data_IF_376290706963
#
_entry.id   IF_376290706963
#
_cell.length_a   1.000
_cell.length_b   1.000
_cell.length_c   1.000
_cell.angle_alpha   90.00
_cell.angle_beta   90.00
_cell.angle_gamma   90.00
#
_symmetry.space_group_name_H-M   'P 1'
#
loop_
_entity.id
_entity.type
_entity.pdbx_description
1 polymer ?
#
# COMPACT_ATOMS: atom_id res chain seq x y z
N UNK A 1 30.80 -15.68 -26.54
CA UNK A 1 29.37 -15.34 -25.74
C UNK A 1 29.79 -14.90 -24.70
N UNK A 2 30.37 -15.29 -23.84
CA UNK A 2 31.16 -15.14 -22.15
C UNK A 2 31.40 -13.43 -22.15
N UNK A 3 31.80 -12.84 -22.99
CA UNK A 3 31.88 -11.51 -23.44
C UNK A 3 30.49 -10.26 -23.44
N UNK A 4 29.46 -11.05 -24.16
CA UNK A 4 28.22 -10.58 -23.56
C UNK A 4 27.69 -11.10 -23.01
N UNK A 5 27.67 -11.77 -22.47
CA UNK A 5 26.74 -12.27 -21.10
C UNK A 5 27.65 -11.30 -19.85
N UNK A 6 28.97 -10.31 -20.52
CA UNK A 6 29.73 -9.93 -19.03
C UNK A 6 28.96 -8.52 -19.08
N UNK A 7 29.22 -7.94 -20.51
CA UNK A 7 28.65 -6.85 -20.89
C UNK A 7 26.76 -6.91 -20.84
N UNK A 8 26.11 -7.67 -20.44
CA UNK A 8 24.64 -7.41 -19.94
C UNK A 8 24.59 -7.24 -18.73
N UNK A 9 25.49 -8.48 -17.94
CA UNK A 9 25.78 -7.92 -16.35
C UNK A 9 25.93 -6.45 -15.70
N UNK A 10 27.33 -5.89 -16.76
CA UNK A 10 27.78 -4.42 -16.31
C UNK A 10 26.36 -3.73 -16.57
N UNK A 11 25.52 -3.82 -17.48
CA UNK A 11 24.19 -2.91 -18.28
C UNK A 11 23.60 -3.26 -17.22
N UNK A 12 23.42 -4.11 -16.25
CA UNK A 12 22.25 -4.46 -15.07
C UNK A 12 22.76 -3.60 -13.84
N UNK A 13 24.42 -3.74 -13.30
CA UNK A 13 24.83 -2.91 -12.82
C UNK A 13 24.73 -1.46 -12.78
N UNK A 14 24.48 -0.57 -13.45
CA UNK A 14 24.55 0.49 -14.00
C UNK A 14 23.57 1.63 -13.26
N UNK A 15 22.76 1.18 -12.94
CA UNK A 15 21.42 1.82 -12.35
C UNK A 15 21.62 2.60 -10.74
N UNK A 16 22.45 3.49 -10.98
CA UNK A 16 23.06 4.19 -9.95
C UNK A 16 21.42 5.39 -9.80
N UNK A 17 20.90 5.04 -8.59
CA UNK A 17 19.39 6.09 -8.22
C UNK A 17 20.17 6.83 -7.79
N UNK A 18 20.28 8.25 -8.45
CA UNK A 18 20.52 9.80 -8.08
C UNK A 18 19.26 10.24 -7.30
N UNK A 19 20.29 10.32 -5.84
CA UNK A 19 18.88 11.03 -4.81
C UNK A 19 18.40 12.25 -4.98
N UNK A 20 17.03 12.80 -5.44
CA UNK A 20 16.60 13.95 -5.99
C UNK A 20 16.77 15.05 -5.07
N UNK A 21 17.71 16.44 -5.36
CA UNK A 21 18.30 17.12 -4.72
C UNK A 21 17.14 17.41 -3.93
N UNK A 22 16.14 17.74 -4.20
CA UNK A 22 15.09 18.26 -3.49
C UNK A 22 14.59 18.02 -2.31
N UNK A 23 14.99 16.42 -2.74
CA UNK A 23 14.72 15.32 -1.13
C UNK A 23 15.62 15.72 -0.24
N UNK A 24 17.04 15.59 -0.84
CA UNK A 24 18.03 16.26 0.30
C UNK A 24 17.57 17.33 1.12
N UNK A 25 17.47 18.34 0.47
CA UNK A 25 16.99 19.82 0.67
C UNK A 25 15.71 20.17 1.77
N UNK A 26 14.94 18.98 1.40
CA UNK A 26 13.60 18.57 2.01
C UNK A 26 13.83 18.22 3.52
N UNK A 27 14.90 17.38 3.37
CA UNK A 27 15.63 16.47 4.59
C UNK A 27 16.44 17.72 5.65
N UNK A 28 16.93 18.46 4.93
CA UNK A 28 17.89 19.29 6.03
C UNK A 28 16.72 20.52 6.57
N UNK A 29 15.91 20.85 5.48
CA UNK A 29 15.09 21.68 6.33
C UNK A 29 13.72 21.17 7.25
N UNK A 30 13.70 19.94 7.32
CA UNK A 30 12.92 19.34 8.34
C UNK A 30 13.65 18.60 9.47
N UNK A 31 15.30 18.91 9.48
CA UNK A 31 16.06 18.61 10.51
C UNK A 31 16.39 20.18 11.38
N UNK A 32 15.99 21.13 10.23
CA UNK A 32 15.92 22.45 11.32
C UNK A 32 14.80 22.20 11.64
N UNK A 33 14.08 21.93 11.39
CA UNK A 33 12.20 21.82 12.23
C UNK A 33 11.73 22.76 11.21
N UNK A 34 11.86 23.38 9.66
CA UNK A 34 11.44 24.00 8.92
C UNK A 34 10.15 23.15 8.16
N UNK A 35 8.98 22.41 8.87
CA UNK A 35 8.56 21.59 8.11
C UNK A 35 7.79 21.65 6.98
N UNK A 36 7.08 23.33 7.37
CA UNK A 36 6.75 23.97 6.17
C UNK A 36 7.54 23.61 5.06
N UNK A 37 8.55 24.24 4.91
CA UNK A 37 9.71 24.02 3.69
C UNK A 37 9.46 23.02 3.24
N UNK A 38 9.97 22.12 4.11
CA UNK A 38 9.94 20.54 4.26
C UNK A 38 9.08 19.89 3.30
N UNK A 39 7.79 20.71 3.29
CA UNK A 39 6.44 19.70 2.76
C UNK A 39 6.36 20.40 1.11
N UNK A 40 7.07 21.49 1.12
CA UNK A 40 6.46 22.42 0.30
C UNK A 40 8.05 21.66 -0.77
N UNK A 41 9.03 21.51 -0.20
CA UNK A 41 10.10 20.67 -1.13
C UNK A 41 9.79 19.45 -1.89
N UNK A 42 9.52 18.32 -0.80
CA UNK A 42 8.76 17.40 -0.92
C UNK A 42 7.41 16.80 -2.01
N UNK A 43 6.31 17.90 -1.88
CA UNK A 43 5.37 18.12 -2.51
C UNK A 43 5.84 18.95 -4.18
N UNK A 44 6.79 19.53 -4.57
CA UNK A 44 7.25 19.31 -5.50
C UNK A 44 7.84 18.11 -6.28
N UNK A 45 8.15 17.39 -5.55
CA UNK A 45 9.00 16.15 -6.12
C UNK A 45 7.71 15.21 -6.71
N UNK A 46 6.55 15.16 -6.09
CA UNK A 46 5.20 14.62 -6.42
C UNK A 46 4.91 15.41 -7.66
N UNK A 47 5.19 16.22 -7.60
CA UNK A 47 4.30 16.83 -8.69
C UNK A 47 5.16 16.45 -10.08
N UNK A 48 6.38 16.33 -10.17
CA UNK A 48 7.26 15.55 -11.13
C UNK A 48 6.71 13.81 -10.66
N UNK A 49 5.77 13.53 -10.49
CA UNK A 49 5.47 11.81 -10.56
C UNK A 49 6.55 11.11 -10.15
N UNK A 50 7.33 11.62 -9.21
CA UNK A 50 8.47 11.12 -8.47
C UNK A 50 7.91 10.28 -7.18
N UNK A 51 7.39 9.43 -7.00
CA UNK A 51 6.92 8.84 -5.66
C UNK A 51 7.64 7.84 -5.13
N UNK A 52 8.11 7.80 -3.74
CA UNK A 52 8.61 6.46 -3.68
C UNK A 52 8.00 6.69 -1.71
N UNK A 53 7.85 5.58 -1.36
CA UNK A 53 7.81 5.02 0.11
C UNK A 53 8.58 5.92 1.17
N UNK A 54 9.91 6.97 0.72
CA UNK A 54 10.41 7.30 1.91
C UNK A 54 9.78 8.71 1.94
N UNK A 55 9.47 9.04 0.72
CA UNK A 55 9.26 10.29 0.48
C UNK A 55 7.91 10.80 0.91
N UNK A 56 6.78 9.58 0.80
CA UNK A 56 5.24 9.46 1.72
C UNK A 56 6.20 9.60 3.23
N UNK A 57 6.89 9.22 3.46
CA UNK A 57 7.14 8.64 5.10
C UNK A 57 8.03 9.68 5.60
N UNK A 58 8.35 10.57 4.73
CA UNK A 58 8.92 12.02 4.98
C UNK A 58 7.77 13.49 5.21
N UNK A 59 6.90 12.90 4.60
CA UNK A 59 5.99 14.13 4.43
C UNK A 59 4.83 13.42 5.52
N UNK A 60 4.84 12.90 5.93
CA UNK A 60 3.72 12.14 6.94
C UNK A 60 4.73 12.29 8.27
N UNK A 61 6.11 12.29 8.20
CA UNK A 61 6.48 13.15 9.45
C UNK A 61 6.47 14.81 9.88
N UNK A 62 6.51 15.69 8.76
CA UNK A 62 6.30 16.81 8.54
C UNK A 62 5.59 16.83 8.85
N UNK A 63 3.58 16.37 8.48
CA UNK A 63 2.23 16.47 9.32
C UNK A 63 2.09 16.26 10.67
N UNK A 64 3.01 14.86 10.90
CA UNK A 64 2.86 14.80 12.43
C UNK A 64 3.23 15.78 13.49
N UNK A 65 4.33 16.54 13.16
CA UNK A 65 5.45 17.31 13.36
C UNK A 65 4.41 18.58 13.87
N UNK A 66 3.45 19.02 12.48
CA UNK A 66 2.64 20.05 12.89
C UNK A 66 1.59 19.83 13.27
N UNK A 67 1.33 18.33 14.12
CA UNK A 67 -0.08 17.87 14.16
C UNK A 67 -0.92 17.85 13.74
N UNK A 68 -0.67 17.75 12.17
CA UNK A 68 -2.08 17.44 11.09
C UNK A 68 -1.79 15.72 10.90
N UNK A 69 -2.57 15.31 12.06
CA UNK A 69 -3.26 14.21 11.85
C UNK A 69 -3.23 13.21 11.15
N UNK A 70 -4.51 14.01 10.41
CA UNK A 70 -5.35 13.02 8.42
C UNK A 70 -3.94 13.28 8.29
N UNK A 71 -3.45 14.33 7.04
CA UNK A 71 -2.41 14.04 6.48
C UNK A 71 -1.35 13.56 6.83
N UNK A 72 -0.83 13.12 8.16
CA UNK A 72 0.26 12.06 8.56
C UNK A 72 0.21 10.50 8.49
N UNK A 73 -1.63 10.34 8.64
CA UNK A 73 -2.10 8.97 8.53
C UNK A 73 -1.84 9.02 7.08
N UNK A 74 -2.32 9.68 6.40
CA UNK A 74 -2.56 9.88 5.02
C UNK A 74 -1.41 9.62 4.09
N UNK A 75 -0.22 9.71 4.34
CA UNK A 75 0.90 9.83 4.19
C UNK A 75 1.94 8.63 4.32
N UNK A 76 1.55 8.08 5.38
CA UNK A 76 2.08 7.07 6.01
C UNK A 76 1.78 6.24 5.45
N UNK A 77 0.05 6.09 5.42
CA UNK A 77 -0.56 4.75 4.77
C UNK A 77 0.12 4.78 2.73
N UNK A 78 0.21 5.88 2.35
CA UNK A 78 0.80 5.95 0.71
C UNK A 78 1.85 5.56 1.19
N UNK A 79 2.93 5.46 2.50
CA UNK A 79 4.56 4.99 2.15
C UNK A 79 4.10 3.68 2.13
N UNK A 80 3.15 3.09 3.01
CA UNK A 80 2.98 1.51 2.64
C UNK A 80 2.61 0.63 1.85
N UNK A 81 1.66 1.58 1.35
CA UNK A 81 1.45 1.10 -0.26
C UNK A 81 2.51 0.93 -1.06
N UNK A 82 3.30 1.30 -1.24
CA UNK A 82 4.88 1.29 -1.89
C UNK A 82 5.47 0.47 -1.08
N UNK A 83 5.88 0.40 -0.22
CA UNK A 83 6.75 -0.28 0.83
C UNK A 83 6.33 -1.03 2.19
N UNK A 84 5.37 -2.22 1.74
CA UNK A 84 5.11 -3.02 3.05
C UNK A 84 5.11 -2.85 4.42
N UNK A 85 7.12 -2.88 4.47
CA UNK A 85 7.80 -3.47 5.04
C UNK A 85 8.47 -2.12 5.46
N UNK A 86 7.68 -0.84 5.39
CA UNK A 86 8.68 0.11 6.10
C UNK A 86 8.52 0.35 7.40
N UNK A 87 9.49 -0.21 8.50
CA UNK A 87 8.85 -0.05 10.02
C UNK A 87 8.72 1.21 10.27
N UNK A 88 9.59 2.17 9.71
CA UNK A 88 9.29 3.38 10.38
C UNK A 88 7.52 4.26 9.97
N UNK A 89 7.63 3.75 9.07
CA UNK A 89 6.08 4.03 8.53
C UNK A 89 4.78 3.57 9.36
N UNK A 90 5.45 2.04 9.23
CA UNK A 90 4.50 1.45 10.36
C UNK A 90 4.49 2.14 11.72
N UNK A 91 5.75 2.52 12.35
CA UNK A 91 5.80 2.67 13.82
C UNK A 91 4.92 3.93 14.06
N UNK A 92 5.34 4.70 13.01
CA UNK A 92 4.69 6.55 13.10
C UNK A 92 3.08 6.13 12.78
N UNK A 93 3.04 5.38 11.65
CA UNK A 93 1.22 5.42 11.95
C UNK A 93 0.71 5.02 12.84
N UNK A 94 0.87 3.65 13.51
CA UNK A 94 0.69 3.51 15.01
C UNK A 94 0.53 4.43 16.14
N UNK A 95 1.61 5.47 16.20
CA UNK A 95 1.98 6.31 17.38
C UNK A 95 0.82 7.46 17.14
N UNK A 96 0.35 8.07 15.14
CA UNK A 96 -0.63 9.11 14.98
C UNK A 96 -1.38 8.10 15.09
N UNK A 97 -2.55 7.06 15.03
CA UNK A 97 -3.68 6.72 15.11
C UNK A 97 -4.34 6.81 16.77
N UNK A 98 -2.57 6.98 18.13
CA UNK A 98 -3.26 7.29 19.25
C UNK A 98 -3.63 8.92 19.52
N UNK A 99 -3.33 9.62 18.73
CA UNK A 99 -3.71 11.22 18.55
C UNK A 99 -4.62 11.60 17.88
N UNK A 100 -5.31 10.45 17.46
CA UNK A 100 -6.79 10.56 16.75
C UNK A 100 -7.70 10.38 18.05
N UNK A 101 -9.25 11.07 17.65
CA UNK A 101 -10.11 11.52 18.33
C UNK A 101 -10.81 9.56 18.71
N UNK A 102 -10.87 9.39 17.34
CA UNK A 102 -11.76 8.25 17.46
C UNK A 102 -10.61 6.32 17.51
N UNK A 103 -11.08 6.02 18.44
CA UNK A 103 -9.93 5.08 19.01
C UNK A 103 -11.05 3.59 18.45
N UNK A 104 -10.57 3.25 17.38
CA UNK A 104 -11.82 1.76 16.61
C UNK A 104 -10.27 1.11 16.91
N UNK A 105 -11.47 0.11 17.77
CA UNK A 105 -10.33 -1.45 17.66
C UNK A 105 -11.33 -2.32 16.24
N UNK A 106 -9.75 -3.02 16.05
CA UNK A 106 -9.77 -3.97 14.68
C UNK A 106 -10.89 -5.16 15.51
N UNK A 107 -11.48 -5.82 14.73
CA UNK A 107 -12.34 -7.11 15.30
C UNK A 107 -10.00 -8.27 15.10
N UNK A 108 -10.22 -9.09 16.32
CA UNK A 108 -9.31 -9.97 15.84
C UNK A 108 -9.71 -11.03 15.06
N UNK A 109 -8.52 -10.85 14.29
CA UNK A 109 -8.68 -12.00 13.44
C UNK A 109 -8.22 -13.56 13.66
N UNK A 110 -8.65 -14.53 13.01
CA UNK A 110 -7.88 -15.29 13.07
C UNK A 110 -6.47 -16.01 12.97
N UNK A 111 -5.79 -17.01 13.51
CA UNK A 111 -4.07 -16.93 13.69
C UNK A 111 -3.81 -17.51 11.78
N UNK A 112 -4.81 -18.13 11.12
CA UNK A 112 -4.25 -18.56 9.62
C UNK A 112 -4.95 -17.53 9.09
N UNK A 113 -5.90 -16.35 9.28
CA UNK A 113 -6.00 -15.50 8.34
C UNK A 113 -5.16 -14.73 8.49
N UNK A 114 -4.38 -14.56 9.74
CA UNK A 114 -3.60 -13.02 9.89
C UNK A 114 -2.01 -13.82 8.81
N UNK A 115 -1.71 -14.67 9.23
CA UNK A 115 -0.68 -15.68 8.56
C UNK A 115 -0.83 -15.29 6.86
N UNK A 116 -1.92 -15.46 6.53
CA UNK A 116 -2.15 -15.67 4.89
C UNK A 116 -2.28 -14.10 4.36
N UNK A 117 -3.12 -13.07 5.37
CA UNK A 117 -2.87 -11.75 4.99
C UNK A 117 -1.07 -11.38 5.07
N UNK A 118 -0.57 -11.72 5.94
CA UNK A 118 0.86 -11.29 6.37
C UNK A 118 2.01 -11.94 4.63
N UNK A 119 1.25 -12.88 4.52
CA UNK A 119 2.34 -13.79 3.26
C UNK A 119 1.74 -12.87 1.95
N UNK A 120 0.52 -12.42 1.90
CA UNK A 120 0.33 -11.82 0.81
C UNK A 120 0.93 -10.54 1.05
N UNK A 121 0.94 -10.01 2.02
CA UNK A 121 1.07 -8.41 2.34
C UNK A 121 2.56 -8.04 2.11
N UNK A 122 3.46 -9.43 2.36
CA UNK A 122 4.71 -9.30 2.39
C UNK A 122 5.38 -8.43 1.29
N UNK A 123 4.79 -7.98 0.24
CA UNK A 123 5.53 -7.92 -1.28
C UNK A 123 3.77 -7.10 -2.32
N UNK A 124 4.21 -6.35 -2.79
CA UNK A 124 3.40 -5.44 -3.87
C UNK A 124 2.30 -6.73 -4.68
N UNK A 125 1.67 -6.34 -4.84
CA UNK A 125 0.67 -6.88 -5.79
C UNK A 125 1.19 -7.18 -7.24
N UNK A 126 2.01 -6.18 -7.72
CA UNK A 126 2.71 -6.02 -8.76
C UNK A 126 4.00 -6.89 -8.75
N UNK A 127 4.73 -6.59 -7.59
CA UNK A 127 5.98 -7.64 -7.67
C UNK A 127 5.62 -9.19 -7.69
N UNK A 128 4.08 -9.58 -7.25
CA UNK A 128 3.55 -11.15 -6.97
C UNK A 128 3.51 -11.19 -8.39
N UNK A 129 2.55 -10.18 -9.13
CA UNK A 129 2.52 -10.45 -10.77
C UNK A 129 4.01 -10.61 -11.36
N UNK A 130 4.73 -9.92 -11.24
CA UNK A 130 6.32 -10.43 -11.87
C UNK A 130 6.93 -11.46 -11.78
N UNK A 131 7.08 -11.92 -10.46
CA UNK A 131 7.44 -13.29 -10.12
C UNK A 131 6.44 -14.06 -10.45
N UNK A 132 5.39 -14.31 -10.74
CA UNK A 132 4.39 -15.55 -10.95
C UNK A 132 4.70 -15.19 -12.63
N UNK A 133 5.13 -14.24 -13.36
CA UNK A 133 5.51 -14.65 -15.07
C UNK A 133 6.76 -14.81 -15.21
N UNK A 134 7.92 -14.48 -14.13
CA UNK A 134 9.54 -14.54 -14.55
C UNK A 134 9.39 -16.24 -14.37
N UNK A 135 8.36 -17.20 -12.90
CA UNK A 135 8.14 -18.36 -13.00
C UNK A 135 7.31 -19.01 -13.86
N UNK A 136 6.62 -18.73 -15.10
CA UNK A 136 6.05 -19.15 -16.10
C UNK A 136 7.18 -19.30 -16.98
N UNK A 137 7.66 -18.30 -17.51
CA UNK A 137 9.22 -18.32 -18.24
C UNK A 137 10.03 -19.38 -17.97
N UNK A 138 10.63 -19.90 -16.66
CA UNK A 138 11.04 -21.10 -15.95
C UNK A 138 10.70 -22.09 -16.88
N UNK A 139 9.60 -22.37 -16.25
CA UNK A 139 8.82 -23.04 -16.48
C UNK A 139 8.75 -23.76 -18.36
N UNK A 140 8.18 -23.14 -18.58
CA UNK A 140 8.36 -23.00 -19.96
C UNK A 140 9.52 -23.66 -20.70
N UNK A 141 10.92 -22.95 -20.33
CA UNK A 141 12.26 -23.09 -20.64
C UNK A 141 12.91 -24.25 -20.63
N UNK A 142 12.40 -24.88 -18.85
CA UNK A 142 12.64 -25.93 -19.12
C UNK A 142 11.44 -27.52 -19.49
N UNK A 143 10.21 -27.33 -19.66
CA UNK A 143 9.84 -28.18 -20.74
C UNK A 143 10.50 -28.17 -21.87
N UNK A 144 10.59 -26.96 -22.73
CA UNK A 144 11.76 -26.83 -23.85
C UNK A 144 12.68 -27.86 -24.30
N UNK A 145 13.51 -27.35 -23.33
CA UNK A 145 14.85 -28.42 -22.99
C UNK A 145 14.96 -29.83 -22.57
N UNK A 146 13.39 -30.15 -21.87
CA UNK A 146 12.78 -31.69 -21.76
C UNK A 146 12.78 -32.13 -23.31
N UNK A 147 12.13 -31.46 -23.99
CA UNK A 147 11.71 -31.90 -25.38
C UNK A 147 12.93 -32.11 -26.17
N UNK A 148 14.36 -31.47 -26.36
CA UNK A 148 14.71 -31.23 -26.87
C UNK A 148 15.58 -32.27 -26.55
N UNK A 149 16.08 -32.54 -25.47
CA UNK A 149 17.28 -33.16 -24.93
C UNK A 149 16.85 -34.72 -24.76
N UNK A 150 15.20 -34.77 -24.36
CA UNK A 150 14.83 -36.27 -23.86
C UNK A 150 15.38 -36.33 -22.70
N UNK A 151 15.68 -35.44 -21.80
CA UNK A 151 15.74 -35.91 -20.10
C UNK A 151 14.63 -36.59 -19.37
N UNK A 152 15.10 -37.47 -18.20
CA UNK A 152 13.79 -37.49 -17.34
C UNK A 152 13.25 -37.08 -16.25
N UNK A 153 13.12 -35.72 -16.39
CA UNK A 153 13.19 -34.96 -15.17
C UNK A 153 11.92 -34.61 -14.86
N UNK A 154 10.97 -35.66 -14.43
CA UNK A 154 9.35 -35.22 -14.87
C UNK A 154 9.42 -34.87 -13.21
N UNK A 155 9.49 -35.48 -12.15
CA UNK A 155 9.92 -34.98 -11.00
C UNK A 155 9.62 -33.29 -10.82
N UNK A 156 10.86 -32.97 -11.16
CA UNK A 156 10.92 -31.58 -11.48
C UNK A 156 9.83 -30.57 -12.13
N UNK A 157 9.78 -30.92 -13.39
CA UNK A 157 8.77 -30.75 -13.66
C UNK A 157 7.52 -30.55 -13.09
N UNK A 158 6.65 -31.64 -12.10
CA UNK A 158 5.61 -31.71 -10.77
C UNK A 158 6.19 -30.82 -10.50
N UNK A 159 7.50 -30.29 -9.29
CA UNK A 159 7.65 -29.31 -8.52
C UNK A 159 7.28 -28.41 -8.95
N UNK A 160 8.03 -27.67 -9.99
CA UNK A 160 7.82 -26.40 -10.85
C UNK A 160 6.32 -26.18 -11.06
N UNK A 161 5.31 -27.24 -11.54
CA UNK A 161 3.91 -26.77 -12.06
C UNK A 161 3.10 -26.67 -10.35
N UNK A 162 3.42 -27.37 -9.29
CA UNK A 162 2.36 -26.97 -7.75
C UNK A 162 3.53 -25.86 -7.49
N UNK A 163 4.57 -25.26 -7.96
CA UNK A 163 4.78 -23.66 -7.23
C UNK A 163 4.47 -22.75 -8.25
N UNK A 164 4.12 -23.13 -9.90
CA UNK A 164 3.57 -22.50 -10.18
C UNK A 164 2.15 -21.72 -9.74
N UNK A 165 0.98 -23.32 -9.40
CA UNK A 165 -0.21 -23.08 -9.13
C UNK A 165 0.38 -22.88 -7.46
N UNK A 166 0.77 -22.55 -6.86
CA UNK A 166 0.73 -21.86 -5.07
C UNK A 166 0.90 -20.31 -5.75
N UNK A 167 1.78 -19.53 -6.47
CA UNK A 167 1.88 -18.88 -6.62
C UNK A 167 1.25 -17.88 -7.43
N UNK A 168 0.30 -18.24 -8.45
CA UNK A 168 -0.83 -17.99 -8.85
C UNK A 168 -2.12 -17.69 -7.80
N UNK A 169 -2.03 -18.19 -6.74
CA UNK A 169 -2.96 -18.43 -5.52
C UNK A 169 -2.76 -17.23 -4.81
N UNK A 170 -1.09 -17.25 -4.56
CA UNK A 170 -0.93 -15.81 -3.68
C UNK A 170 -1.36 -14.49 -4.58
N UNK A 171 -0.66 -14.86 -5.68
CA UNK A 171 -1.09 -13.11 -6.83
C UNK A 171 -2.25 -12.77 -7.21
N UNK A 172 -3.86 -14.34 -7.55
CA UNK A 172 -4.86 -14.14 -7.20
C UNK A 172 -5.24 -13.07 -5.60
N UNK A 173 -4.84 -14.44 -4.69
CA UNK A 173 -5.23 -13.55 -3.35
C UNK A 173 -5.04 -12.42 -3.30
N UNK A 174 -3.67 -12.07 -3.33
CA UNK A 174 -3.28 -10.37 -3.36
C UNK A 174 -3.86 -9.77 -4.23
N UNK A 175 -3.98 -9.84 -5.58
CA UNK A 175 -4.59 -9.11 -6.74
C UNK A 175 -6.03 -8.32 -5.48
N UNK A 176 -7.02 -9.90 -5.60
CA UNK A 176 -8.39 -9.86 -4.79
C UNK A 176 -8.55 -8.99 -3.78
N UNK A 177 -7.29 -8.90 -2.62
CA UNK A 177 -7.33 -7.90 -1.62
C UNK A 177 -6.83 -6.29 -1.80
N UNK A 178 -6.21 -6.03 -2.95
CA UNK A 178 -6.25 -4.64 -3.32
C UNK A 178 -6.87 -4.27 -4.25
N UNK A 179 -7.58 -4.58 -4.72
CA UNK A 179 -9.16 -4.30 -5.78
C UNK A 179 -10.53 -3.92 -4.86
N UNK A 180 -10.54 -4.88 -3.73
CA UNK A 180 -11.63 -5.13 -2.80
C UNK A 180 -11.37 -3.66 -1.47
N UNK A 181 -10.05 -3.32 -0.90
CA UNK A 181 -9.81 -2.13 -0.26
C UNK A 181 -9.41 -1.22 -0.55
N UNK A 182 -10.91 -0.58 -1.31
CA UNK A 182 -10.72 0.84 -1.60
C UNK A 182 -11.07 1.43 -0.27
N UNK A 183 -9.50 2.13 0.07
CA UNK A 183 -10.02 2.86 1.71
C UNK A 183 -10.15 4.09 1.62
N UNK A 184 -10.34 5.04 2.63
CA UNK A 184 -10.28 6.29 2.58
C UNK A 184 -9.89 6.79 3.82
N UNK A 185 -9.97 8.05 4.40
CA UNK A 185 -9.65 8.81 4.99
C UNK A 185 -10.06 9.82 5.41
N UNK A 186 -11.01 9.61 6.71
CA UNK A 186 -11.73 11.36 6.52
C UNK A 186 -10.89 12.50 6.74
N UNK A 187 -11.09 14.06 6.26
CA UNK A 187 -10.48 14.99 6.54
C UNK A 187 -11.38 16.04 7.34
N UNK A 188 -12.63 15.96 7.11
CA UNK A 188 -13.63 16.72 7.95
C UNK A 188 -13.15 16.49 9.47
N UNK A 189 -14.05 17.66 10.18
CA UNK A 189 -13.35 17.72 11.17
C UNK A 189 -13.76 17.39 12.40
N UNK A 190 -15.54 16.50 12.11
CA UNK A 190 -16.58 15.60 12.11
C UNK A 190 -17.28 15.45 11.02
N UNK A 191 -17.88 14.28 10.76
CA UNK A 191 -19.03 13.68 10.17
C UNK A 191 -19.91 12.59 10.62
N UNK A 192 -21.46 12.69 10.62
CA UNK A 192 -22.27 11.90 10.93
C UNK A 192 -22.04 10.62 10.14
N UNK A 193 -22.54 9.63 10.70
CA UNK A 193 -22.48 8.66 10.13
C UNK A 193 -24.31 8.21 9.92
N UNK A 194 -24.45 7.77 8.97
CA UNK A 194 -26.07 7.72 8.85
C UNK A 194 -25.96 6.23 8.46
N UNK A 195 -27.36 5.86 8.65
CA UNK A 195 -27.67 4.31 8.55
C UNK A 195 -28.56 3.93 6.76
N UNK A 196 -28.72 5.09 6.70
CA UNK A 196 -29.07 4.76 4.97
C UNK A 196 -28.45 6.04 4.21
N UNK A 197 -28.59 5.89 2.70
CA UNK A 197 -27.69 7.03 1.93
C UNK A 197 -29.14 8.37 1.68
N UNK A 198 -29.10 9.33 2.68
CA UNK A 198 -30.54 9.91 2.82
C UNK A 198 -30.24 10.92 3.99
N UNK A 199 -30.72 12.32 3.75
CA UNK A 199 -30.26 13.42 4.99
C UNK A 199 -31.07 12.98 5.85
N UNK A 200 -32.46 12.24 5.62
CA UNK A 200 -33.23 11.88 6.81
C UNK A 200 -33.57 10.64 7.59
N UNK A 201 -32.07 10.22 7.22
CA UNK A 201 -31.64 9.07 8.14
C UNK A 201 -31.45 9.31 9.61
N UNK A 202 -31.13 7.86 10.45
CA UNK A 202 -30.97 7.87 11.67
C UNK A 202 -29.79 8.10 11.90
N UNK A 203 -29.11 9.11 12.59
CA UNK A 203 -27.48 8.97 13.09
C UNK A 203 -27.10 8.12 13.86
N UNK A 204 -25.97 7.01 13.54
CA UNK A 204 -25.55 5.51 13.91
C UNK A 204 -24.16 6.46 15.23
N UNK A 205 -23.44 6.84 14.64
CA UNK A 205 -22.21 7.79 15.50
C UNK A 205 -21.43 8.93 14.38
N UNK A 206 -20.62 9.42 15.16
CA UNK A 206 -19.81 10.45 15.08
C UNK A 206 -18.66 10.00 14.76
N UNK A 207 -17.75 10.28 13.39
CA UNK A 207 -16.44 10.14 13.06
C UNK A 207 -15.81 11.54 12.85
N UNK A 208 -14.19 11.41 12.79
CA UNK A 208 -13.41 12.67 12.91
C UNK A 208 -11.99 12.85 11.92
N UNK A 209 -11.63 13.63 11.62
CA UNK A 209 -10.21 13.38 11.01
C UNK A 209 -8.90 12.75 11.10
N UNK A 210 -8.63 11.98 10.58
CA UNK A 210 -7.32 11.00 10.52
C UNK A 210 -8.40 9.48 10.41
N UNK A 211 -9.44 9.38 10.73
CA UNK A 211 -10.15 7.83 10.63
C UNK A 211 -10.08 7.34 9.41
N UNK A 212 -9.38 5.85 9.45
CA UNK A 212 -9.67 5.10 8.08
C UNK A 212 -10.53 4.66 7.98
N UNK A 213 -11.03 4.66 6.80
CA UNK A 213 -12.42 3.64 6.85
C UNK A 213 -12.05 3.00 5.24
N UNK A 214 -13.07 1.68 5.24
CA UNK A 214 -12.93 0.84 3.75
C UNK A 214 -14.58 1.45 3.17
N UNK A 215 -14.56 1.92 1.98
CA UNK A 215 -15.39 1.84 1.19
C UNK A 215 -15.93 0.56 0.37
N UNK A 216 -17.59 0.21 1.16
CA UNK A 216 -17.89 -1.28 0.61
C UNK A 216 -18.55 -0.60 -0.69
N UNK A 217 -19.04 0.90 -0.87
CA UNK A 217 -20.27 0.52 -2.14
C UNK A 217 -20.68 2.54 -1.97
N UNK A 218 -20.74 2.72 -3.69
CA UNK A 218 -20.77 4.47 -3.66
C UNK A 218 -22.77 4.40 -4.16
N UNK A 219 -23.57 5.31 -3.81
CA UNK A 219 -24.73 5.74 -4.41
C UNK A 219 -25.12 7.28 -4.37
N UNK A 220 -24.32 7.75 -5.66
CA UNK A 220 -24.35 8.97 -6.06
C UNK A 220 -23.29 9.61 -5.00
N UNK A 221 -23.34 11.02 -4.60
CA UNK A 221 -23.12 11.20 -3.35
C UNK A 221 -22.52 10.49 -2.20
N UNK A 222 -22.90 9.58 -1.77
CA UNK A 222 -23.19 8.82 -0.70
C UNK A 222 -22.31 7.51 -0.72
N UNK A 223 -21.56 7.44 0.20
CA UNK A 223 -20.58 6.48 0.28
C UNK A 223 -21.11 5.28 1.48
N UNK A 224 -21.14 3.83 1.07
CA UNK A 224 -21.29 3.35 2.62
C UNK A 224 -20.12 2.95 3.23
N UNK A 225 -19.61 2.91 4.07
CA UNK A 225 -18.03 2.88 5.01
C UNK A 225 -18.02 1.82 6.08
N UNK A 226 -17.26 0.94 6.25
CA UNK A 226 -17.11 -0.05 6.74
C UNK A 226 -15.93 0.25 8.25
N UNK A 227 -16.05 0.32 9.15
CA UNK A 227 -14.86 0.28 10.31
C UNK A 227 -13.81 -0.71 10.59
N UNK A 228 -13.13 -0.65 11.17
CA UNK A 228 -12.23 -1.93 11.76
C UNK A 228 -12.80 -3.21 12.25
N UNK A 229 -14.13 -2.27 13.43
CA UNK A 229 -14.60 -3.12 14.12
C UNK A 229 -15.49 -3.27 13.82
N UNK A 230 -15.91 -3.22 12.55
CA UNK A 230 -17.27 -4.24 11.52
C UNK A 230 -18.08 -3.09 11.50
N UNK A 231 -18.75 -1.80 12.38
CA UNK A 231 -19.59 -0.96 12.01
C UNK A 231 -19.92 -0.90 10.51
N UNK A 232 -20.62 -0.50 9.79
CA UNK A 232 -21.23 -0.10 9.04
C UNK A 232 -21.69 1.23 8.73
N UNK A 233 -22.19 2.57 7.92
CA UNK A 233 -22.81 3.32 7.01
C UNK A 233 -22.38 4.09 6.87
N UNK A 234 -23.17 4.85 6.32
CA UNK A 234 -23.31 5.79 5.15
C UNK A 234 -22.73 7.57 5.37
N UNK A 235 -22.09 8.02 4.59
CA UNK A 235 -21.50 9.11 5.01
C UNK A 235 -20.95 9.88 3.32
N UNK A 236 -20.89 11.25 3.28
CA UNK A 236 -21.02 12.14 2.19
C UNK A 236 -19.53 11.63 1.61
N UNK A 237 -19.04 11.52 0.29
CA UNK A 237 -17.87 11.12 -0.28
C UNK A 237 -17.27 12.46 0.02
N UNK A 238 -17.14 13.66 0.17
CA UNK A 238 -16.79 14.87 0.23
C UNK A 238 -16.08 15.11 1.45
N UNK A 239 -16.27 14.36 2.42
CA UNK A 239 -15.62 14.57 3.61
C UNK A 239 -14.56 13.56 4.09
N UNK A 240 -14.14 12.54 2.90
CA UNK A 240 -13.19 11.61 3.01
C UNK A 240 -12.06 11.83 1.36
N UNK A 241 -11.25 11.42 1.80
CA UNK A 241 -10.47 11.88 0.58
C UNK A 241 -9.51 9.35 0.37
N UNK A 242 -10.21 9.49 -0.98
CA UNK A 242 -9.88 7.48 -1.39
C UNK A 242 -8.10 7.69 -1.50
N UNK A 243 -7.76 6.44 -0.59
CA UNK A 243 -6.44 6.12 -0.55
C UNK A 243 -6.25 5.00 -1.86
N UNK A 244 -6.18 6.08 -3.09
CA UNK A 244 -5.41 5.62 -3.87
C UNK A 244 -4.00 4.56 -4.47
#
# INVERSE_FOLDING_TARGET
MKQLTFIFLILFCLQTFAENPLFLKGNVEYTKGNYSNATSLYDSIILNSLESSELYYNLGNCYYQTQDWANAIWYYEKSLKLNPNNEGAIHNLQLTNLRIIDRIEALPKLFYKRWWDNLIGMYTTKTWQTLLIFCIWITLIIQLLNRLKNYQIKYLLASFNTLLLILFCITYSSFQKSNSESQAIIFSSSVIVNSAPTDNSTNLFSLHSGTKIEIIDQIGNWINIKLANGNIGWIKESDCKHLN
#
